data_IF_952014483404
#
_entry.id   IF_952014483404
#
_cell.length_a   1.000
_cell.length_b   1.000
_cell.length_c   1.000
_cell.angle_alpha   90.00
_cell.angle_beta   90.00
_cell.angle_gamma   90.00
#
_symmetry.space_group_name_H-M   'P 1'
#
loop_
_entity.id
_entity.type
_entity.pdbx_description
1 polymer ?
#
# COMPACT_ATOMS: atom_id res chain seq x y z
N UNK A 1 17.95 -54.18 -25.70
CA UNK A 1 17.84 -53.50 -27.51
C UNK A 1 16.53 -53.40 -28.10
N UNK A 2 15.94 -52.48 -27.71
CA UNK A 2 14.75 -51.52 -28.35
C UNK A 2 15.30 -49.83 -28.32
N UNK A 3 15.57 -49.33 -29.57
CA UNK A 3 15.17 -47.99 -29.54
C UNK A 3 13.81 -47.66 -29.69
N UNK A 4 13.07 -46.35 -29.49
CA UNK A 4 12.74 -45.00 -30.00
C UNK A 4 12.11 -44.44 -29.14
N UNK A 5 11.85 -43.16 -28.90
CA UNK A 5 12.03 -41.72 -29.73
C UNK A 5 11.44 -40.81 -28.83
N UNK A 6 12.57 -39.75 -28.98
CA UNK A 6 12.54 -38.24 -28.03
C UNK A 6 11.25 -37.77 -28.73
N UNK A 7 10.21 -37.30 -28.20
CA UNK A 7 9.17 -36.44 -29.23
C UNK A 7 9.20 -35.01 -28.68
N UNK A 8 9.78 -33.96 -30.14
CA UNK A 8 9.88 -32.99 -30.79
C UNK A 8 9.84 -31.76 -29.69
N UNK A 9 10.98 -31.20 -29.96
CA UNK A 9 11.49 -29.95 -29.55
C UNK A 9 10.60 -29.16 -30.78
N UNK A 10 9.73 -28.39 -30.49
CA UNK A 10 9.36 -27.48 -31.69
C UNK A 10 10.05 -26.06 -30.98
N UNK A 11 10.62 -26.00 -31.99
CA UNK A 11 11.24 -24.66 -31.82
C UNK A 11 10.74 -23.68 -32.97
N UNK A 12 9.87 -22.78 -32.61
CA UNK A 12 9.14 -21.08 -33.21
C UNK A 12 10.04 -20.46 -33.13
N UNK A 13 10.99 -20.28 -34.40
CA UNK A 13 11.47 -18.96 -34.73
C UNK A 13 10.64 -17.68 -35.20
N UNK A 14 10.16 -16.91 -34.39
CA UNK A 14 9.15 -15.43 -35.21
C UNK A 14 10.83 -14.88 -35.77
N UNK A 15 9.73 -14.33 -36.99
CA UNK A 15 10.57 -13.35 -37.80
C UNK A 15 10.97 -12.10 -36.85
N UNK A 16 11.93 -11.53 -36.58
CA UNK A 16 12.44 -10.16 -36.45
C UNK A 16 12.32 -8.93 -37.37
N UNK A 17 11.46 -8.48 -37.29
CA UNK A 17 11.35 -7.08 -37.47
C UNK A 17 12.17 -6.10 -37.14
N UNK A 18 13.37 -6.06 -38.15
CA UNK A 18 14.33 -4.92 -37.40
C UNK A 18 14.16 -3.69 -38.45
N UNK A 19 12.63 -2.61 -37.31
CA UNK A 19 12.77 -1.30 -37.52
C UNK A 19 13.98 -0.67 -36.75
N UNK A 20 14.54 0.55 -37.40
CA UNK A 20 15.68 1.43 -36.80
C UNK A 20 14.61 1.89 -35.28
N UNK A 21 15.04 1.59 -34.52
CA UNK A 21 14.89 2.59 -33.22
C UNK A 21 16.24 3.64 -32.90
N UNK A 22 15.75 4.64 -33.19
CA UNK A 22 16.18 5.69 -33.03
C UNK A 22 16.58 5.65 -31.32
N UNK A 23 18.18 5.57 -30.98
CA UNK A 23 18.41 5.67 -29.54
C UNK A 23 17.98 6.99 -29.01
N UNK A 24 16.90 6.99 -27.70
CA UNK A 24 16.60 7.87 -27.12
C UNK A 24 17.77 7.90 -25.51
N UNK A 25 18.36 8.50 -25.48
CA UNK A 25 19.16 8.89 -24.36
C UNK A 25 18.82 8.50 -23.05
N UNK A 26 18.96 7.00 -22.13
CA UNK A 26 18.48 6.92 -21.48
C UNK A 26 18.39 7.67 -20.02
N UNK A 27 17.57 8.77 -20.17
CA UNK A 27 17.43 8.96 -18.95
C UNK A 27 16.89 8.28 -17.85
N UNK A 28 17.81 7.43 -16.80
CA UNK A 28 17.04 6.98 -15.40
C UNK A 28 15.48 7.89 -15.13
N UNK A 29 14.96 6.64 -15.19
CA UNK A 29 13.56 7.40 -14.64
C UNK A 29 13.83 7.33 -12.67
N UNK A 30 13.57 8.84 -12.61
CA UNK A 30 13.36 9.61 -11.11
C UNK A 30 12.42 8.47 -10.32
N UNK A 31 12.73 7.84 -9.46
CA UNK A 31 11.71 7.28 -8.86
C UNK A 31 10.77 8.18 -7.93
N UNK A 32 9.40 8.27 -8.66
CA UNK A 32 8.46 8.78 -8.04
C UNK A 32 7.57 8.41 -6.74
N UNK A 33 7.47 9.11 -5.76
CA UNK A 33 6.04 8.46 -5.06
C UNK A 33 5.11 8.43 -5.54
N UNK A 34 3.87 7.59 -5.59
CA UNK A 34 2.50 7.31 -5.93
C UNK A 34 1.13 7.46 -4.82
N UNK A 35 0.11 7.96 -5.16
CA UNK A 35 -0.62 8.13 -4.60
C UNK A 35 -1.95 7.28 -4.48
N UNK A 36 -2.42 6.14 -4.24
CA UNK A 36 -3.07 5.36 -4.27
C UNK A 36 -4.61 5.63 -3.58
N UNK A 37 -5.28 5.74 -4.42
CA UNK A 37 -6.96 5.40 -3.65
C UNK A 37 -8.09 4.11 -3.93
N UNK A 38 -8.06 3.92 -2.73
CA UNK A 38 -9.21 2.93 -2.81
C UNK A 38 -10.34 2.80 -2.21
N UNK A 39 -11.23 2.66 -3.19
CA UNK A 39 -12.52 3.64 -2.85
C UNK A 39 -13.68 2.35 -3.52
N UNK A 40 -14.74 2.83 -3.28
CA UNK A 40 -16.09 1.94 -3.43
C UNK A 40 -16.54 1.49 -2.30
N UNK A 41 -17.86 1.01 -2.59
CA UNK A 41 -18.92 0.38 -1.47
C UNK A 41 -18.30 -0.82 -0.91
N UNK A 42 -17.44 -1.78 -1.91
CA UNK A 42 -16.96 -3.34 -1.37
C UNK A 42 -16.48 -2.99 -0.18
N UNK A 43 -16.00 -4.63 -0.04
CA UNK A 43 -15.15 -4.79 1.20
C UNK A 43 -14.08 -4.82 0.84
N UNK A 44 -12.71 -4.73 1.66
CA UNK A 44 -11.56 -5.05 1.48
C UNK A 44 -10.50 -3.80 1.13
N UNK A 45 -11.18 -2.82 1.36
CA UNK A 45 -10.61 -1.40 1.30
C UNK A 45 -8.83 -1.26 2.35
N UNK A 46 -9.60 -1.48 3.15
CA UNK A 46 -8.52 -1.73 4.80
C UNK A 46 -7.53 -2.46 4.48
N UNK A 47 -8.08 -4.00 3.92
CA UNK A 47 -7.61 -5.18 3.87
C UNK A 47 -5.93 -4.93 2.71
N UNK A 48 -6.89 -4.59 1.37
CA UNK A 48 -6.10 -4.43 0.65
C UNK A 48 -4.77 -3.36 1.20
N UNK A 49 -4.92 -2.29 2.12
CA UNK A 49 -3.96 -1.09 2.89
C UNK A 49 -2.70 -1.87 3.37
N UNK A 50 -3.65 -2.63 3.89
CA UNK A 50 -2.79 -3.54 5.16
C UNK A 50 -2.02 -4.65 4.51
N UNK A 51 -2.41 -5.62 3.44
CA UNK A 51 -1.22 -6.32 2.00
C UNK A 51 -0.70 -5.59 1.95
N UNK A 52 -0.41 -4.20 1.23
CA UNK A 52 0.46 -3.32 0.70
C UNK A 52 1.38 -3.21 1.82
N UNK A 53 0.55 -2.74 3.05
CA UNK A 53 1.90 -2.44 4.45
C UNK A 53 2.87 -3.07 4.46
N UNK A 54 2.15 -5.08 4.50
CA UNK A 54 2.71 -6.10 4.54
C UNK A 54 3.92 -6.33 3.75
N UNK A 55 3.75 -6.29 2.63
CA UNK A 55 4.62 -5.80 1.27
C UNK A 55 5.42 -5.20 1.52
N UNK A 56 5.65 -3.81 1.53
CA UNK A 56 6.55 -3.04 1.50
C UNK A 56 7.23 -3.36 2.80
N UNK A 57 6.59 -3.78 4.24
CA UNK A 57 7.64 -4.16 5.30
C UNK A 57 8.40 -5.36 4.85
N UNK A 58 8.35 -6.46 3.84
CA UNK A 58 8.75 -7.42 3.95
C UNK A 58 9.86 -7.14 3.43
N UNK A 59 9.87 -5.97 1.99
CA UNK A 59 10.94 -5.46 1.52
C UNK A 59 12.00 -4.34 2.51
N UNK A 60 11.46 -4.38 3.75
CA UNK A 60 12.66 -3.67 4.43
C UNK A 60 12.14 -2.43 4.68
N UNK A 61 10.67 -1.79 3.97
CA UNK A 61 10.63 -0.34 4.06
C UNK A 61 9.86 -0.16 5.42
N UNK A 62 9.78 1.13 6.00
CA UNK A 62 9.11 1.42 7.24
C UNK A 62 7.81 2.25 6.40
N UNK A 63 6.35 2.09 7.19
CA UNK A 63 5.32 1.91 6.89
C UNK A 63 3.96 2.73 8.20
N UNK A 64 3.88 3.83 7.64
CA UNK A 64 3.22 4.53 9.04
C UNK A 64 1.39 4.54 8.12
N UNK A 65 0.76 3.63 9.33
CA UNK A 65 -0.82 3.26 9.07
C UNK A 65 -1.36 4.71 10.13
N UNK A 66 -2.16 5.40 9.41
CA UNK A 66 -3.44 6.52 10.61
C UNK A 66 -4.44 5.90 10.29
N UNK A 67 -5.40 5.45 11.24
CA UNK A 67 -6.79 5.55 10.95
C UNK A 67 -7.57 6.18 11.29
N UNK A 68 -8.41 6.91 10.93
CA UNK A 68 -9.42 7.86 10.87
C UNK A 68 -10.90 7.12 11.33
N UNK A 69 -11.34 7.96 12.34
CA UNK A 69 -13.08 7.33 12.80
C UNK A 69 -12.92 6.35 13.69
N UNK A 70 -11.84 5.61 13.70
CA UNK A 70 -11.55 4.31 14.81
C UNK A 70 -10.93 4.33 16.27
N UNK A 71 -11.70 3.87 17.22
CA UNK A 71 -10.71 3.65 18.55
C UNK A 71 -10.89 2.52 18.78
N UNK A 72 -10.84 1.79 18.09
CA UNK A 72 -10.74 -0.06 18.76
C UNK A 72 -9.75 -0.68 18.09
N UNK A 73 -8.95 -1.50 18.70
CA UNK A 73 -8.24 -2.38 17.57
C UNK A 73 -8.54 -3.61 16.88
N UNK A 74 -8.46 -3.69 15.99
CA UNK A 74 -8.97 -4.92 15.05
C UNK A 74 -8.36 -5.96 14.66
N UNK A 75 -8.17 -6.99 14.33
CA UNK A 75 -7.33 -7.93 14.33
C UNK A 75 -6.06 -8.02 13.09
N UNK A 76 -6.39 -7.36 12.33
CA UNK A 76 -4.98 -6.31 11.68
C UNK A 76 -4.20 -5.42 11.96
N UNK A 77 -4.59 -4.77 13.23
CA UNK A 77 -4.03 -3.82 13.68
C UNK A 77 -3.16 -4.48 14.98
N UNK A 78 -3.94 -5.67 15.69
CA UNK A 78 -3.34 -6.34 16.87
C UNK A 78 -2.11 -7.41 15.79
N UNK A 79 -2.46 -7.79 15.09
CA UNK A 79 -1.10 -8.57 14.34
C UNK A 79 0.14 -7.97 14.17
N UNK A 80 -0.19 -6.33 13.78
CA UNK A 80 0.56 -5.62 12.62
C UNK A 80 1.42 -5.33 14.45
N UNK A 81 1.03 -4.76 15.25
CA UNK A 81 1.42 -4.44 16.00
C UNK A 81 2.47 -5.45 17.21
N UNK A 82 1.87 -6.50 16.76
CA UNK A 82 2.78 -8.19 18.03
C UNK A 82 4.11 -7.87 16.73
N UNK A 83 3.76 -8.13 15.41
CA UNK A 83 4.60 -8.74 14.58
C UNK A 83 5.14 -8.53 13.64
N UNK A 84 5.06 -6.88 12.88
CA UNK A 84 5.71 -6.31 12.50
C UNK A 84 6.56 -5.44 12.77
N UNK A 85 7.77 -5.42 12.98
CA UNK A 85 8.86 -4.09 13.52
C UNK A 85 9.20 -2.89 12.78
N UNK A 86 8.83 -2.92 11.54
CA UNK A 86 8.69 -1.65 10.48
C UNK A 86 7.31 -0.91 10.85
N UNK A 87 6.38 -1.28 11.33
CA UNK A 87 4.99 -0.10 11.13
C UNK A 87 4.97 0.62 12.51
N UNK A 88 4.53 1.73 11.94
CA UNK A 88 3.68 2.52 12.86
C UNK A 88 2.46 2.77 12.53
N UNK A 89 1.59 2.20 13.82
CA UNK A 89 0.25 2.44 13.76
C UNK A 89 -0.46 3.47 14.65
N UNK A 90 -1.54 4.42 14.49
CA UNK A 90 -2.13 5.45 14.85
C UNK A 90 -3.53 5.33 14.52
N UNK A 91 -4.11 5.52 15.46
CA UNK A 91 -5.54 5.88 15.53
C UNK A 91 -6.16 7.16 16.10
N UNK A 92 -7.10 7.28 15.22
CA UNK A 92 -7.83 9.27 15.52
C UNK A 92 -9.23 9.13 15.41
N UNK A 93 -10.18 8.41 16.32
CA UNK A 93 -11.08 8.68 16.34
C UNK A 93 -12.13 8.05 17.74
N UNK A 94 -12.95 8.08 17.96
CA UNK A 94 -13.82 7.52 19.57
C UNK A 94 -13.96 6.08 18.86
N UNK A 95 -14.31 5.47 20.05
CA UNK A 95 -14.65 3.79 20.06
C UNK A 95 -16.49 3.84 19.47
N UNK A 96 -17.03 4.61 19.16
CA UNK A 96 -17.97 4.99 18.71
C UNK A 96 -18.53 5.36 17.32
N UNK A 97 -19.22 4.90 16.75
CA UNK A 97 -19.56 5.41 15.07
C UNK A 97 -19.51 6.75 14.92
N UNK A 98 -19.39 7.46 14.05
CA UNK A 98 -19.61 8.69 13.58
C UNK A 98 -20.82 9.26 12.78
N UNK A 99 -21.75 10.08 13.32
CA UNK A 99 -23.01 10.10 12.79
C UNK A 99 -22.93 10.73 11.58
N UNK A 100 -22.84 10.84 10.36
CA UNK A 100 -22.19 11.10 9.08
C UNK A 100 -22.92 12.58 9.23
N UNK A 101 -24.34 12.81 9.46
CA UNK A 101 -24.92 13.84 8.88
C UNK A 101 -24.87 15.07 9.64
N UNK A 102 -24.48 14.37 11.25
CA UNK A 102 -24.41 15.48 12.24
C UNK A 102 -23.29 14.65 13.24
N UNK A 103 -21.90 14.89 12.97
CA UNK A 103 -20.48 14.36 13.27
C UNK A 103 -21.00 15.74 14.66
N UNK A 104 -20.23 14.83 15.85
CA UNK A 104 -20.15 15.56 16.63
C UNK A 104 -18.79 16.34 17.25
N UNK A 105 -18.94 17.71 17.76
CA UNK A 105 -17.63 18.28 17.99
C UNK A 105 -16.26 17.89 18.17
N UNK A 106 -16.42 16.89 18.83
CA UNK A 106 -15.30 15.69 19.00
C UNK A 106 -14.96 14.93 18.09
N UNK A 107 -15.51 14.21 17.17
CA UNK A 107 -15.21 13.48 16.14
C UNK A 107 -14.74 14.61 15.18
N UNK A 108 -14.77 16.08 14.54
CA UNK A 108 -14.33 16.67 13.96
C UNK A 108 -12.70 17.37 14.56
N UNK A 109 -12.77 17.55 16.02
CA UNK A 109 -11.35 17.95 16.24
C UNK A 109 -10.46 16.28 16.57
N UNK A 110 -10.95 15.60 16.60
CA UNK A 110 -10.15 14.39 16.25
C UNK A 110 -9.84 13.81 14.84
N UNK A 111 -10.78 14.54 13.71
CA UNK A 111 -10.27 13.82 12.41
C UNK A 111 -9.20 15.25 12.40
N UNK A 112 -9.23 16.57 12.78
CA UNK A 112 -8.51 17.57 12.47
C UNK A 112 -6.74 16.83 12.88
N UNK A 113 -6.82 16.71 14.60
CA UNK A 113 -5.93 15.81 15.05
C UNK A 113 -5.36 14.91 14.16
N UNK A 114 -5.83 13.97 13.82
CA UNK A 114 -5.59 13.20 12.75
C UNK A 114 -4.79 13.59 11.11
N UNK A 115 -5.47 14.91 10.88
CA UNK A 115 -4.69 15.40 9.74
C UNK A 115 -3.37 15.95 9.86
N UNK A 116 -3.16 16.77 11.13
CA UNK A 116 -1.83 16.93 10.96
C UNK A 116 -0.88 15.77 11.48
N UNK A 117 -1.54 14.71 12.33
CA UNK A 117 -0.55 13.60 12.72
C UNK A 117 -0.10 12.79 11.07
N UNK A 118 -0.86 12.87 10.02
CA UNK A 118 -0.77 12.59 8.98
C UNK A 118 0.30 13.41 8.41
N UNK A 119 0.20 14.78 8.17
CA UNK A 119 0.90 15.86 7.55
C UNK A 119 1.98 15.62 8.03
N UNK A 120 2.39 15.44 9.51
CA UNK A 120 3.83 15.43 10.13
C UNK A 120 4.31 13.70 9.99
N UNK A 121 3.63 12.63 9.73
CA UNK A 121 4.26 11.44 9.03
C UNK A 121 4.34 11.63 7.69
N UNK A 122 3.98 12.42 6.72
CA UNK A 122 4.08 12.21 5.32
C UNK A 122 5.47 13.25 4.79
N UNK A 123 5.82 14.42 5.96
CA UNK A 123 6.49 15.15 5.94
C UNK A 123 8.21 14.82 6.55
N UNK A 124 7.87 13.70 7.23
CA UNK A 124 9.08 13.31 8.21
C UNK A 124 10.45 13.19 7.41
N UNK A 125 9.85 12.46 6.09
CA UNK A 125 10.74 11.56 5.54
C UNK A 125 11.33 10.22 6.08
N UNK A 126 10.49 9.94 7.24
CA UNK A 126 11.01 8.51 7.92
C UNK A 126 10.25 7.20 7.43
N UNK A 127 9.20 7.45 6.44
CA UNK A 127 8.24 6.82 6.19
C UNK A 127 8.49 6.76 4.41
N UNK A 128 8.69 5.17 4.18
CA UNK A 128 8.50 4.89 2.84
C UNK A 128 7.16 4.75 1.98
N UNK A 129 5.90 4.02 2.81
CA UNK A 129 4.67 4.24 2.71
C UNK A 129 4.23 4.92 3.52
N UNK A 130 2.84 5.60 3.52
CA UNK A 130 2.00 6.27 4.64
C UNK A 130 0.82 5.80 3.99
N UNK A 131 -0.20 5.04 5.14
CA UNK A 131 -1.59 5.01 4.36
C UNK A 131 -2.39 5.35 5.54
N UNK A 132 -3.61 6.71 4.66
CA UNK A 132 -4.32 7.04 5.74
C UNK A 132 -5.55 6.15 5.77
N UNK A 133 -6.35 5.48 6.13
CA UNK A 133 -7.65 4.33 6.43
C UNK A 133 -8.67 4.93 7.12
#
# INVERSE_FOLDING_TARGET
>A
MVKTEDPAVYNVRSKKSSGLKTSKENAVPKQKGLVIVITGNGKGKTTSAFGQALRAIGQGYKVFVLQFMKGRKYGEFIAAEKYLSNITIKMSGLDSFVMRDHPAAIDIDMARKGLDIARKAIMSGKYDMVILD
#
